data_IF_750128852499
#
_entry.id   IF_750128852499
#
_cell.length_a   1.000
_cell.length_b   1.000
_cell.length_c   1.000
_cell.angle_alpha   90.00
_cell.angle_beta   90.00
_cell.angle_gamma   90.00
#
_symmetry.space_group_name_H-M   'P 1'
#
loop_
_entity.id
_entity.type
_entity.pdbx_description
1 polymer ?
#
# COMPACT_ATOMS: atom_id res chain seq x y z
N UNK A 1 -24.17 11.06 9.10
CA UNK A 1 -24.47 9.61 9.23
C UNK A 1 -22.80 9.18 8.73
N UNK A 2 -22.71 8.11 9.26
CA UNK A 2 -21.31 6.92 9.04
C UNK A 2 -21.55 6.43 8.03
N UNK A 3 -20.81 6.56 7.11
CA UNK A 3 -21.14 5.43 5.66
C UNK A 3 -19.83 4.48 5.87
N UNK A 4 -21.29 3.50 5.99
CA UNK A 4 -20.20 2.36 6.52
C UNK A 4 -18.65 2.14 5.10
N UNK A 5 -17.64 1.78 5.75
CA UNK A 5 -16.89 1.66 4.85
C UNK A 5 -16.56 0.23 4.45
N UNK A 6 -15.84 0.23 2.87
CA UNK A 6 -15.73 -0.95 2.26
C UNK A 6 -14.35 -0.98 1.63
N UNK A 7 -13.33 -1.95 1.52
CA UNK A 7 -12.78 -1.72 0.59
C UNK A 7 -13.06 -1.40 -1.24
N UNK A 8 -13.81 -1.41 -1.84
CA UNK A 8 -14.07 -1.49 -3.28
C UNK A 8 -15.28 -0.42 -2.78
N UNK A 9 -15.52 0.46 -1.97
CA UNK A 9 -15.85 2.07 -1.56
C UNK A 9 -15.60 3.17 -2.67
N UNK A 10 -13.86 2.85 -2.73
CA UNK A 10 -13.41 4.05 -3.55
C UNK A 10 -13.39 3.34 -5.37
N UNK A 11 -13.96 2.61 -5.70
CA UNK A 11 -13.94 2.30 -7.12
C UNK A 11 -15.36 3.23 -7.94
N UNK A 12 -16.26 3.86 -6.86
CA UNK A 12 -17.86 5.07 -6.99
C UNK A 12 -17.05 6.08 -7.33
N UNK A 13 -15.70 6.42 -6.75
CA UNK A 13 -15.01 7.53 -6.66
C UNK A 13 -14.50 8.64 -8.03
N UNK A 14 -14.41 9.31 -7.96
CA UNK A 14 -13.39 10.03 -9.36
C UNK A 14 -12.12 9.50 -9.11
N UNK A 15 -11.74 9.03 -9.97
CA UNK A 15 -9.86 8.77 -9.66
C UNK A 15 -9.08 9.08 -11.17
N UNK A 16 -7.78 9.53 -10.67
CA UNK A 16 -7.06 10.12 -11.46
C UNK A 16 -5.88 9.02 -11.52
N UNK A 17 -4.82 8.90 -12.89
CA UNK A 17 -3.48 8.71 -12.73
C UNK A 17 -3.68 7.08 -12.67
N UNK A 18 -5.03 6.52 -13.46
CA UNK A 18 -4.89 4.70 -13.18
C UNK A 18 -4.75 4.98 -14.73
N UNK A 19 -4.24 3.45 -15.17
CA UNK A 19 -3.86 3.02 -16.13
C UNK A 19 -5.49 2.49 -16.89
N UNK A 20 -5.19 2.27 -18.38
CA UNK A 20 -6.58 2.33 -18.84
C UNK A 20 -5.70 0.46 -19.18
N UNK A 21 -6.72 -0.47 -18.75
CA UNK A 21 -6.11 -1.74 -18.88
C UNK A 21 -6.83 -2.29 -20.24
N UNK A 22 -6.47 -3.43 -21.22
CA UNK A 22 -7.14 -3.61 -22.15
C UNK A 22 -7.59 -4.74 -21.77
N UNK A 23 -7.55 -5.42 -20.86
CA UNK A 23 -8.39 -6.40 -21.01
C UNK A 23 -9.11 -6.60 -19.08
N UNK A 24 -10.00 -6.05 -19.07
CA UNK A 24 -10.52 -6.22 -17.14
C UNK A 24 -10.96 -7.55 -16.95
N UNK A 25 -10.88 -8.25 -17.95
CA UNK A 25 -11.44 -10.03 -16.93
C UNK A 25 -9.67 -10.79 -16.94
N UNK A 26 -9.02 -10.28 -17.22
CA UNK A 26 -7.40 -10.43 -16.78
C UNK A 26 -7.05 -9.78 -15.72
N UNK A 27 -7.62 -8.68 -15.82
CA UNK A 27 -7.64 -7.46 -14.21
C UNK A 27 -8.06 -8.06 -13.32
N UNK A 28 -9.43 -8.86 -13.48
CA UNK A 28 -10.15 -9.19 -12.45
C UNK A 28 -9.70 -10.76 -11.64
N UNK A 29 -8.79 -11.60 -12.82
CA UNK A 29 -8.45 -12.87 -12.00
C UNK A 29 -7.36 -12.40 -11.31
N UNK A 30 -6.37 -11.39 -12.08
CA UNK A 30 -4.99 -11.18 -11.23
C UNK A 30 -5.39 -10.59 -9.76
N UNK A 31 -6.67 -9.65 -9.89
CA UNK A 31 -7.02 -9.09 -8.63
C UNK A 31 -7.68 -10.18 -7.20
N UNK A 32 -8.29 -10.99 -8.36
CA UNK A 32 -8.84 -12.39 -6.97
C UNK A 32 -7.59 -12.88 -6.83
N UNK A 33 -6.68 -13.93 -7.54
CA UNK A 33 -5.20 -14.05 -7.10
C UNK A 33 -4.63 -13.35 -6.28
N UNK A 34 -4.47 -12.42 -6.54
CA UNK A 34 -3.50 -11.42 -5.17
C UNK A 34 -4.18 -11.03 -4.06
N UNK A 35 -5.80 -10.54 -3.78
CA UNK A 35 -6.43 -10.87 -2.89
C UNK A 35 -6.53 -12.27 -1.78
N UNK A 36 -5.91 -13.28 -2.07
CA UNK A 36 -5.80 -14.47 -1.34
C UNK A 36 -4.18 -15.03 -1.01
N UNK A 37 -3.45 -13.78 -1.68
CA UNK A 37 -1.89 -14.13 -1.19
C UNK A 37 -1.84 -13.45 -0.13
N UNK A 38 -0.60 -14.28 0.95
CA UNK A 38 -0.33 -13.80 2.24
C UNK A 38 0.37 -11.89 2.20
N UNK A 39 -0.53 -11.35 3.30
CA UNK A 39 0.05 -10.26 3.31
C UNK A 39 1.35 -9.83 3.87
N UNK A 40 1.80 -8.75 3.43
CA UNK A 40 3.16 -7.92 3.07
C UNK A 40 3.70 -8.02 4.70
N UNK A 41 2.38 -7.69 5.24
CA UNK A 41 3.25 -7.06 7.09
C UNK A 41 1.32 -7.01 7.87
N UNK A 42 1.74 -7.78 9.05
CA UNK A 42 0.71 -7.75 9.94
C UNK A 42 -0.07 -6.57 10.79
N UNK A 43 -1.24 -6.61 10.87
CA UNK A 43 -1.95 -5.59 11.32
C UNK A 43 -1.20 -5.28 13.05
N UNK A 44 -0.59 -6.05 14.03
CA UNK A 44 0.18 -5.72 14.52
C UNK A 44 1.28 -4.74 14.29
N UNK A 45 2.26 -4.61 13.20
CA UNK A 45 3.41 -4.46 12.92
C UNK A 45 2.43 -2.19 12.11
N UNK A 46 1.12 -2.93 11.48
CA UNK A 46 0.89 -1.22 11.63
C UNK A 46 0.55 -0.65 12.96
N UNK A 47 -0.04 -1.49 13.96
CA UNK A 47 -0.84 -0.80 14.82
C UNK A 47 0.99 -0.35 16.13
N UNK A 48 1.63 -0.81 15.68
CA UNK A 48 3.39 -0.69 16.85
C UNK A 48 3.85 0.70 15.56
N UNK A 49 3.68 0.81 14.30
CA UNK A 49 4.19 2.34 13.58
C UNK A 49 3.23 3.37 14.21
N UNK A 50 1.95 3.38 13.88
CA UNK A 50 1.16 3.99 14.54
C UNK A 50 1.20 4.79 16.05
N UNK A 51 1.85 3.72 17.06
CA UNK A 51 2.50 4.08 18.31
C UNK A 51 3.26 5.71 18.25
N UNK A 52 4.32 4.51 17.48
CA UNK A 52 5.40 5.45 16.85
C UNK A 52 5.35 6.75 16.12
N UNK A 53 4.61 7.19 15.42
CA UNK A 53 3.92 8.33 14.94
C UNK A 53 3.74 8.94 15.57
N UNK A 54 2.34 8.35 16.63
CA UNK A 54 2.00 9.82 17.50
C UNK A 54 3.09 10.03 18.61
N UNK A 55 4.20 8.78 19.19
CA UNK A 55 5.39 10.18 19.64
C UNK A 55 6.20 11.12 18.71
N UNK A 56 5.81 10.86 17.52
CA UNK A 56 6.79 11.74 16.11
C UNK A 56 5.65 13.18 16.30
N UNK A 57 4.06 13.05 16.41
CA UNK A 57 3.30 13.74 16.66
C UNK A 57 3.23 15.03 17.84
N UNK A 58 3.69 14.35 18.86
CA UNK A 58 4.15 14.93 20.05
C UNK A 58 5.67 15.66 20.36
N UNK A 59 6.33 15.69 19.54
CA UNK A 59 7.91 15.94 19.27
C UNK A 59 8.64 14.74 20.11
N UNK A 60 8.24 13.71 20.67
CA UNK A 60 9.03 12.87 21.01
C UNK A 60 9.86 12.52 20.08
N UNK A 61 9.60 12.30 19.06
CA UNK A 61 10.85 10.90 18.38
C UNK A 61 10.65 12.10 16.57
N UNK A 62 11.38 11.45 15.94
CA UNK A 62 11.64 12.04 14.63
C UNK A 62 11.12 11.09 13.53
N UNK A 63 10.64 11.17 12.42
CA UNK A 63 10.31 10.64 11.09
C UNK A 63 11.33 10.83 10.11
N UNK A 64 11.87 9.38 9.43
CA UNK A 64 12.81 9.32 8.45
C UNK A 64 12.27 8.53 7.15
N UNK A 65 11.74 9.34 6.33
CA UNK A 65 10.96 8.31 4.92
C UNK A 65 11.91 8.78 3.82
N UNK A 66 12.48 7.30 3.40
CA UNK A 66 13.09 7.66 2.30
C UNK A 66 13.66 6.22 1.49
N UNK A 67 14.05 6.78 0.11
CA UNK A 67 13.80 5.09 -0.85
C UNK A 67 13.85 5.71 -2.15
N UNK A 68 14.08 4.77 -3.21
CA UNK A 68 14.02 5.04 -4.63
C UNK A 68 12.75 6.02 -4.94
N UNK A 69 12.76 6.34 -5.98
CA UNK A 69 12.11 7.24 -6.70
C UNK A 69 10.80 6.26 -7.63
N UNK A 70 11.48 5.51 -7.75
CA UNK A 70 10.43 4.14 -8.40
C UNK A 70 11.40 2.92 -8.90
N UNK A 71 10.68 1.80 -7.84
CA UNK A 71 11.40 0.86 -7.84
C UNK A 71 11.31 -0.19 -9.04
N UNK A 72 12.52 -1.32 -9.79
CA UNK A 72 12.03 -1.73 -11.08
C UNK A 72 12.19 -3.15 -10.85
N UNK A 73 11.91 -3.83 -11.19
CA UNK A 73 12.31 -5.48 -12.12
C UNK A 73 13.50 -5.95 -12.01
N UNK A 74 14.11 -5.13 -12.85
CA UNK A 74 15.76 -5.06 -13.45
C UNK A 74 16.59 -5.37 -12.29
N UNK A 75 15.99 -3.77 -11.09
CA UNK A 75 17.42 -3.55 -10.20
C UNK A 75 16.92 -4.20 -8.81
N UNK A 76 15.94 -5.78 -8.96
CA UNK A 76 15.77 -6.48 -8.20
C UNK A 76 16.79 -7.62 -7.89
N UNK A 77 17.99 -7.01 -6.76
CA UNK A 77 19.12 -7.82 -6.51
C UNK A 77 19.06 -6.87 -4.66
N UNK A 78 19.48 -7.90 -4.09
CA UNK A 78 19.88 -8.13 -2.74
C UNK A 78 20.73 -6.89 -1.96
N UNK A 79 21.72 -6.63 -3.22
CA UNK A 79 22.92 -5.53 -2.80
C UNK A 79 22.03 -4.22 -3.26
N UNK A 80 21.03 -4.05 -4.09
CA UNK A 80 20.49 -2.69 -4.20
C UNK A 80 19.52 -2.21 -3.13
N UNK A 81 19.10 -3.12 -2.08
CA UNK A 81 18.49 -3.49 -0.73
C UNK A 81 19.02 -3.42 0.28
N UNK A 82 20.35 -3.39 0.45
CA UNK A 82 21.55 -3.14 1.50
C UNK A 82 21.93 -1.64 2.00
#
# INVERSE_FOLDING_TARGET
>A
MTRTWNPDGWRKLPILQQPSWPDLARLEDIEARLAVSPPLVFAGEARNLQAKLADVCEGRAFLLQGGDCAESFAEFHADNIR
#
